data_IF_930412338324
#
_entry.id   IF_930412338324
#
_cell.length_a   1.000
_cell.length_b   1.000
_cell.length_c   1.000
_cell.angle_alpha   90.00
_cell.angle_beta   90.00
_cell.angle_gamma   90.00
#
_symmetry.space_group_name_H-M   'P 1'
#
loop_
_entity.id
_entity.type
_entity.pdbx_description
1 polymer ?
#
# COMPACT_ATOMS: atom_id res chain seq x y z
N UNK A 1 -15.37 46.02 56.85
CA UNK A 1 -14.76 45.47 55.63
C UNK A 1 -15.79 44.12 55.76
N UNK A 2 -16.41 44.25 54.11
CA UNK A 2 -17.25 43.44 54.00
C UNK A 2 -16.78 42.79 52.82
N UNK A 3 -16.58 41.28 52.67
CA UNK A 3 -15.99 39.96 51.65
C UNK A 3 -17.66 39.77 50.66
N UNK A 4 -16.94 40.22 49.65
CA UNK A 4 -17.84 39.88 48.48
C UNK A 4 -17.56 38.69 48.12
N UNK A 5 -17.55 37.58 48.20
CA UNK A 5 -17.86 36.21 47.17
C UNK A 5 -18.82 36.21 46.24
N UNK A 6 -17.68 35.88 45.18
CA UNK A 6 -18.56 36.11 43.62
C UNK A 6 -18.18 34.44 43.77
N UNK A 7 -19.69 33.47 43.91
CA UNK A 7 -19.61 32.30 43.40
C UNK A 7 -19.73 31.93 41.52
N UNK A 8 -18.33 31.70 40.74
CA UNK A 8 -18.73 31.10 39.75
C UNK A 8 -19.51 30.16 39.44
N UNK A 9 -20.65 30.53 38.56
CA UNK A 9 -21.38 29.36 38.21
C UNK A 9 -20.09 28.10 37.16
N UNK A 10 -20.37 27.21 37.23
CA UNK A 10 -19.65 25.99 36.08
C UNK A 10 -20.58 26.47 35.16
N UNK A 11 -19.85 27.56 34.16
CA UNK A 11 -20.50 27.16 32.86
C UNK A 11 -20.76 25.76 32.17
N UNK A 12 -22.20 25.09 31.90
CA UNK A 12 -22.16 24.07 31.38
C UNK A 12 -22.04 24.24 29.63
N UNK A 13 -20.74 23.71 29.53
CA UNK A 13 -20.46 23.58 28.20
C UNK A 13 -21.23 22.20 27.09
N UNK A 14 -22.36 22.78 27.21
CA UNK A 14 -23.06 22.11 25.96
C UNK A 14 -22.23 21.24 25.29
N UNK A 15 -22.68 20.10 24.60
CA UNK A 15 -21.27 19.51 23.68
C UNK A 15 -21.55 20.34 22.20
N UNK A 16 -19.93 20.43 21.76
CA UNK A 16 -20.09 21.17 20.60
C UNK A 16 -20.69 20.40 19.72
N UNK A 17 -21.41 21.40 18.53
CA UNK A 17 -22.41 21.14 17.29
C UNK A 17 -21.20 20.15 16.51
N UNK A 18 -21.55 18.89 16.04
CA UNK A 18 -21.03 18.04 15.34
C UNK A 18 -20.75 18.64 14.36
N UNK A 19 -19.81 18.97 13.79
CA UNK A 19 -19.82 19.22 12.33
C UNK A 19 -19.97 17.97 11.65
N UNK A 20 -20.20 18.89 10.53
CA UNK A 20 -21.13 17.63 9.25
C UNK A 20 -19.67 16.67 8.72
N UNK A 21 -19.93 15.42 8.07
CA UNK A 21 -18.69 14.65 7.72
C UNK A 21 -18.21 15.97 6.15
N UNK A 22 -18.91 15.91 5.70
CA UNK A 22 -18.31 17.17 4.39
C UNK A 22 -17.52 18.50 5.03
N UNK A 23 -17.59 18.90 6.08
CA UNK A 23 -17.36 19.88 6.73
C UNK A 23 -15.34 19.08 6.93
N UNK A 24 -15.70 18.23 7.90
CA UNK A 24 -14.25 17.64 8.26
C UNK A 24 -13.59 17.23 7.13
N UNK A 25 -14.27 16.51 6.25
CA UNK A 25 -13.47 15.90 4.42
C UNK A 25 -12.44 16.99 4.48
N UNK A 26 -13.72 18.17 3.82
CA UNK A 26 -12.87 19.81 3.46
C UNK A 26 -12.01 20.41 3.85
N UNK A 27 -11.62 20.30 5.42
CA UNK A 27 -11.27 20.49 5.98
C UNK A 27 -9.55 19.85 6.34
N UNK A 28 -9.68 18.60 6.41
CA UNK A 28 -9.04 17.57 6.38
C UNK A 28 -8.09 17.56 4.69
N UNK A 29 -8.63 18.08 3.65
CA UNK A 29 -7.85 18.33 2.42
C UNK A 29 -6.96 19.07 2.23
N UNK A 30 -7.90 20.76 3.09
CA UNK A 30 -7.05 21.44 3.27
C UNK A 30 -5.77 21.52 4.14
N UNK A 31 -5.61 20.34 5.32
CA UNK A 31 -4.72 20.32 5.95
C UNK A 31 -3.96 19.74 5.35
N UNK A 32 -4.15 18.09 4.52
CA UNK A 32 -2.93 17.57 3.57
C UNK A 32 -2.39 18.55 2.75
N UNK A 33 -2.85 19.24 2.05
CA UNK A 33 -2.39 20.24 0.70
C UNK A 33 -1.05 21.12 2.19
N UNK A 34 -1.25 21.59 2.79
CA UNK A 34 -1.11 22.34 3.82
C UNK A 34 0.26 21.71 4.41
N UNK A 35 0.33 20.75 4.92
CA UNK A 35 1.18 19.86 5.36
C UNK A 35 2.96 19.47 4.52
N UNK A 36 4.14 19.67 5.17
CA UNK A 36 5.31 19.56 5.13
C UNK A 36 5.47 17.83 4.62
N UNK A 37 5.22 16.98 3.68
CA UNK A 37 5.15 15.90 3.67
C UNK A 37 3.92 15.18 2.71
N UNK A 38 3.26 16.49 2.69
CA UNK A 38 1.19 15.82 1.77
C UNK A 38 0.72 14.57 2.56
N UNK A 39 0.81 14.18 1.69
CA UNK A 39 0.10 12.89 1.56
C UNK A 39 0.71 11.85 2.11
N UNK A 40 2.10 11.63 3.05
CA UNK A 40 2.40 10.76 3.56
C UNK A 40 1.94 11.25 5.01
N UNK A 41 1.12 9.56 5.53
CA UNK A 41 1.03 10.06 6.84
C UNK A 41 2.20 9.35 7.80
N UNK A 42 3.47 8.91 7.29
CA UNK A 42 4.75 8.68 8.36
C UNK A 42 4.97 9.61 8.81
N UNK A 43 4.96 10.95 7.73
CA UNK A 43 5.50 12.18 8.36
C UNK A 43 4.45 12.85 9.36
N UNK A 44 3.11 12.63 9.47
CA UNK A 44 2.35 13.71 10.37
C UNK A 44 2.72 12.89 12.19
N UNK A 45 2.82 13.96 12.89
CA UNK A 45 2.57 14.33 14.10
C UNK A 45 1.19 12.80 14.58
N UNK A 46 2.12 12.28 15.73
CA UNK A 46 0.94 11.72 17.01
C UNK A 46 -0.59 12.50 16.95
N UNK A 47 -0.25 13.46 17.04
CA UNK A 47 -1.84 14.33 17.42
C UNK A 47 -2.34 14.68 16.02
N UNK A 48 -1.52 14.82 14.82
CA UNK A 48 -2.39 14.82 13.46
C UNK A 48 -3.07 13.33 12.94
N UNK A 49 -2.19 11.97 13.90
CA UNK A 49 -2.39 10.65 13.29
C UNK A 49 -3.85 10.73 14.51
N UNK A 50 -4.06 10.84 15.40
CA UNK A 50 -5.11 10.70 16.44
C UNK A 50 -6.57 11.79 15.88
N UNK A 51 -6.20 12.69 14.64
CA UNK A 51 -7.65 13.35 14.78
C UNK A 51 -7.98 12.56 13.60
N UNK A 52 -7.47 12.11 12.82
CA UNK A 52 -7.62 10.94 11.64
C UNK A 52 -8.45 10.13 12.19
N UNK A 53 -8.08 9.12 13.26
CA UNK A 53 -8.88 8.28 14.01
C UNK A 53 -9.94 8.95 14.77
N UNK A 54 -10.27 9.91 14.59
CA UNK A 54 -11.31 10.57 15.46
C UNK A 54 -12.40 11.05 15.02
N UNK A 55 -12.71 10.59 13.55
CA UNK A 55 -13.47 11.06 12.86
C UNK A 55 -14.51 9.48 12.44
N UNK A 56 -15.83 9.69 11.57
CA UNK A 56 -16.77 8.57 11.19
C UNK A 56 -15.48 7.78 10.40
N UNK A 57 -16.14 6.34 10.84
CA UNK A 57 -15.70 5.40 10.33
C UNK A 57 -16.64 4.85 8.89
N UNK A 58 -15.93 4.31 7.56
CA UNK A 58 -16.32 3.52 6.47
C UNK A 58 -16.41 1.84 7.08
N UNK A 59 -17.28 1.41 6.58
CA UNK A 59 -17.12 -0.37 6.39
C UNK A 59 -16.34 -0.17 4.75
N UNK A 60 -15.60 -1.38 4.37
CA UNK A 60 -15.04 -1.98 3.14
C UNK A 60 -15.52 -2.83 3.20
N UNK A 61 -16.37 -3.04 1.72
CA UNK A 61 -17.31 -4.21 1.32
C UNK A 61 -16.66 -4.63 -0.16
N UNK A 62 -16.05 -5.78 0.18
CA UNK A 62 -15.40 -6.71 -0.87
C UNK A 62 -16.23 -7.84 -1.77
N UNK A 63 -16.17 -7.33 -3.02
CA UNK A 63 -16.35 -8.70 -3.94
C UNK A 63 -17.85 -8.49 -3.86
N UNK A 64 -18.16 -10.07 -4.42
CA UNK A 64 -20.15 -10.11 -4.58
C UNK A 64 -20.15 -10.88 -3.50
N UNK A 65 -19.41 -11.06 -2.61
CA UNK A 65 -19.68 -12.11 -1.44
C UNK A 65 -19.75 -11.50 -0.12
N UNK A 66 -19.81 -10.11 -0.36
CA UNK A 66 -20.10 -8.87 0.29
C UNK A 66 -19.33 -9.24 1.57
N UNK A 67 -18.31 -9.80 1.82
CA UNK A 67 -17.31 -9.83 2.90
C UNK A 67 -17.32 -8.07 3.23
N UNK A 68 -17.12 -7.72 4.63
CA UNK A 68 -16.83 -6.21 5.45
C UNK A 68 -15.73 -6.38 6.15
N UNK A 69 -15.00 -5.14 5.78
CA UNK A 69 -14.10 -4.66 6.84
C UNK A 69 -14.72 -3.68 7.37
N UNK A 70 -14.83 -3.68 8.76
CA UNK A 70 -15.81 -2.89 9.27
C UNK A 70 -15.14 -1.74 10.16
N UNK A 71 -15.49 -0.46 9.93
CA UNK A 71 -14.90 0.50 10.91
C UNK A 71 -13.77 0.97 10.78
N UNK A 72 -13.34 1.00 9.26
CA UNK A 72 -11.92 1.77 8.60
C UNK A 72 -11.89 3.31 9.17
N UNK A 73 -10.99 3.91 9.42
CA UNK A 73 -10.95 5.52 9.84
C UNK A 73 -11.31 6.19 8.15
N UNK A 74 -12.20 7.11 8.49
CA UNK A 74 -12.44 7.93 6.52
C UNK A 74 -10.98 8.54 6.61
N UNK A 75 -11.06 9.79 7.38
CA UNK A 75 -9.69 10.53 6.78
C UNK A 75 -8.75 9.88 6.82
N UNK A 76 -7.98 9.00 7.63
CA UNK A 76 -7.10 8.00 7.37
C UNK A 76 -7.13 7.49 6.00
N UNK A 77 -8.56 6.80 4.90
CA UNK A 77 -8.51 6.60 3.94
C UNK A 77 -8.07 7.83 3.04
N UNK A 78 -8.84 8.58 3.40
CA UNK A 78 -8.49 9.93 2.55
C UNK A 78 -6.76 10.62 2.17
N UNK A 79 -6.41 10.37 3.25
CA UNK A 79 -5.28 10.56 3.30
C UNK A 79 -3.72 9.62 2.41
N UNK A 80 -4.57 8.17 2.57
CA UNK A 80 -3.34 6.98 2.83
C UNK A 80 -3.68 6.57 1.06
N UNK A 81 -4.93 6.58 0.63
CA UNK A 81 -5.60 6.35 -1.20
C UNK A 81 -5.61 7.64 -1.33
N UNK A 82 -5.03 7.49 -2.95
CA UNK A 82 -5.43 8.15 -3.79
C UNK A 82 -7.15 8.13 -4.26
N UNK A 83 -7.20 6.60 -4.59
CA UNK A 83 -8.21 5.96 -4.88
C UNK A 83 -9.58 6.06 -4.10
N UNK A 84 -9.81 6.02 -2.70
CA UNK A 84 -10.44 6.40 -1.91
C UNK A 84 -10.74 7.58 -1.53
N UNK A 85 -9.62 8.54 -1.87
CA UNK A 85 -9.95 10.15 -1.71
C UNK A 85 -10.57 10.48 -2.60
N UNK A 86 -10.65 10.22 -3.97
CA UNK A 86 -11.69 10.36 -4.96
C UNK A 86 -13.19 10.00 -4.57
N UNK A 87 -12.86 8.69 -4.48
CA UNK A 87 -14.72 8.19 -3.99
C UNK A 87 -15.34 9.22 -2.47
N UNK A 88 -14.55 9.44 -1.45
CA UNK A 88 -14.73 10.30 -0.32
C UNK A 88 -15.04 11.59 -0.38
N UNK A 89 -14.20 12.75 -1.37
CA UNK A 89 -14.30 13.50 -1.90
C UNK A 89 -15.77 13.77 -2.68
N UNK A 90 -16.15 13.17 -2.95
CA UNK A 90 -17.69 12.93 -4.34
C UNK A 90 -18.72 12.47 -3.03
N UNK A 91 -18.09 11.23 -2.36
CA UNK A 91 -19.29 10.65 -1.29
C UNK A 91 -19.20 10.88 0.25
N UNK A 92 -19.05 12.01 0.64
CA UNK A 92 -18.26 12.66 2.06
C UNK A 92 -19.20 11.70 3.09
N UNK A 93 -20.33 11.69 2.60
CA UNK A 93 -21.80 10.97 3.49
C UNK A 93 -21.51 9.69 3.93
N UNK A 94 -20.81 8.98 2.78
CA UNK A 94 -20.64 7.35 2.51
C UNK A 94 -20.72 6.71 3.72
N UNK A 95 -21.25 6.10 4.14
CA UNK A 95 -20.69 4.90 5.09
C UNK A 95 -20.24 3.48 5.04
N UNK A 96 -20.50 2.93 3.38
CA UNK A 96 -19.82 2.13 2.95
C UNK A 96 -18.77 2.28 1.54
N UNK A 97 -17.90 1.86 1.37
CA UNK A 97 -16.94 1.80 0.21
C UNK A 97 -16.89 0.50 -0.77
N UNK A 98 -17.65 -0.14 -1.59
CA UNK A 98 -17.37 -0.47 -2.60
C UNK A 98 -15.77 -1.31 -3.06
N UNK A 99 -15.33 -2.29 -3.05
CA UNK A 99 -14.56 -2.37 -3.76
C UNK A 99 -14.50 -3.59 -4.68
N UNK A 100 -14.92 -2.95 -5.66
CA UNK A 100 -15.32 -3.92 -7.26
C UNK A 100 -13.69 -4.10 -8.10
N UNK A 101 -12.96 -4.95 -7.84
CA UNK A 101 -12.14 -5.82 -8.64
C UNK A 101 -12.07 -7.01 -8.44
N UNK A 102 -11.72 -7.49 -10.22
CA UNK A 102 -12.55 -9.00 -10.12
C UNK A 102 -10.53 -9.86 -9.84
N UNK A 103 -9.67 -8.75 -9.67
CA UNK A 103 -8.01 -9.29 -9.81
C UNK A 103 -8.01 -9.15 -8.23
N UNK A 104 -8.13 -8.43 -7.40
CA UNK A 104 -7.92 -8.15 -6.13
C UNK A 104 -7.70 -8.72 -5.23
N UNK A 105 -7.04 -9.41 -4.51
CA UNK A 105 -6.55 -10.38 -3.26
C UNK A 105 -7.48 -10.16 -2.13
N UNK A 106 -8.51 -10.64 -1.94
CA UNK A 106 -9.23 -9.85 -0.55
C UNK A 106 -7.97 -10.03 0.69
N UNK A 107 -7.69 -11.26 1.17
CA UNK A 107 -6.77 -11.18 1.90
C UNK A 107 -5.69 -10.28 2.23
N UNK A 108 -4.62 -9.83 0.99
CA UNK A 108 -4.28 -8.21 0.93
C UNK A 108 -4.88 -7.27 1.40
N UNK A 109 -6.22 -7.14 0.73
CA UNK A 109 -7.00 -5.55 1.12
C UNK A 109 -7.12 -5.61 2.13
N UNK A 110 -7.74 -6.83 3.14
CA UNK A 110 -7.61 -7.04 4.63
C UNK A 110 -6.62 -6.55 5.55
N UNK A 111 -5.22 -7.21 5.13
CA UNK A 111 -4.02 -6.42 5.39
C UNK A 111 -3.70 -4.90 5.48
N UNK A 112 -4.27 -4.45 4.33
CA UNK A 112 -3.34 -3.33 4.13
C UNK A 112 -5.11 -2.11 5.16
N UNK A 113 -6.17 -2.42 4.84
CA UNK A 113 -7.37 -1.80 5.85
C UNK A 113 -6.86 -1.99 7.31
N UNK A 114 -6.78 -3.36 7.60
CA UNK A 114 -5.95 -3.45 9.31
C UNK A 114 -4.59 -2.00 9.45
N UNK A 115 -3.47 -2.14 8.35
CA UNK A 115 -2.97 -1.28 8.62
C UNK A 115 -3.19 -0.11 8.81
N UNK A 116 -4.27 0.29 8.10
CA UNK A 116 -4.58 1.73 7.87
C UNK A 116 -5.30 2.06 9.64
N UNK A 117 -5.75 1.12 10.00
CA UNK A 117 -6.72 1.45 11.57
C UNK A 117 -5.64 1.50 12.76
N UNK A 118 -4.70 0.36 12.48
CA UNK A 118 -3.23 0.69 13.44
C UNK A 118 -2.53 2.02 13.32
N UNK A 119 -2.22 2.24 12.03
CA UNK A 119 -1.57 3.52 11.54
C UNK A 119 -2.43 4.96 12.49
N UNK A 120 -3.73 4.80 12.04
CA UNK A 120 -5.21 5.85 13.07
C UNK A 120 -4.59 5.80 13.95
N UNK A 121 -5.04 4.68 14.95
CA UNK A 121 -5.37 4.36 16.58
C UNK A 121 -4.13 4.33 17.54
N UNK A 122 -2.84 3.98 16.49
CA UNK A 122 -1.35 3.75 17.20
C UNK A 122 -0.94 5.29 18.40
N UNK A 123 -0.78 4.56 19.49
CA UNK A 123 -0.05 5.46 20.42
C UNK A 123 0.91 5.61 20.49
N UNK A 124 1.85 5.01 19.55
CA UNK A 124 3.40 5.50 19.39
C UNK A 124 3.79 6.28 18.43
N UNK A 125 4.85 6.68 19.11
CA UNK A 125 5.51 8.12 18.33
C UNK A 125 6.15 7.12 16.78
N UNK A 126 6.26 6.19 16.95
CA UNK A 126 7.04 5.19 15.49
C UNK A 126 6.00 4.89 14.43
N UNK A 127 6.97 5.09 13.19
CA UNK A 127 6.21 4.78 12.13
C UNK A 127 5.88 3.56 11.74
N UNK A 128 4.45 3.18 11.85
CA UNK A 128 3.57 1.51 11.46
C UNK A 128 3.69 1.26 10.13
N UNK A 129 5.06 0.36 10.04
CA UNK A 129 5.28 -0.09 8.69
C UNK A 129 4.05 -1.17 8.39
N UNK A 130 3.97 -1.69 7.11
CA UNK A 130 2.64 -2.19 5.82
C UNK A 130 3.52 -3.65 6.90
N UNK A 131 2.67 -4.62 7.20
CA UNK A 131 2.89 -5.98 7.56
C UNK A 131 3.56 -6.59 6.00
N UNK A 132 5.09 -7.27 6.16
CA UNK A 132 5.42 -8.39 4.87
C UNK A 132 5.23 -9.44 5.47
N UNK A 133 4.31 -9.56 3.92
CA UNK A 133 3.96 -11.12 3.95
C UNK A 133 5.20 -12.08 3.94
N UNK A 134 4.98 -13.19 4.78
CA UNK A 134 6.37 -14.34 4.45
C UNK A 134 6.54 -14.66 2.68
N UNK A 135 5.74 -15.03 2.00
CA UNK A 135 6.21 -15.33 0.88
C UNK A 135 6.21 -14.74 -0.73
N UNK A 136 6.84 -14.98 -1.28
CA UNK A 136 6.74 -13.91 -2.45
C UNK A 136 5.81 -13.55 -3.29
N UNK A 137 4.98 -14.85 -3.13
CA UNK A 137 3.14 -14.56 -3.90
C UNK A 137 2.45 -13.61 -3.34
N UNK A 138 2.88 -13.38 -1.75
CA UNK A 138 1.50 -12.89 -0.69
C UNK A 138 2.27 -11.75 -0.85
N UNK A 139 3.67 -11.44 -1.08
CA UNK A 139 4.27 -9.75 -1.34
C UNK A 139 3.50 -9.39 -2.75
N UNK A 140 3.61 -10.12 -3.96
CA UNK A 140 3.26 -9.76 -5.03
C UNK A 140 1.41 -9.14 -4.89
N UNK A 141 0.94 -10.70 -4.14
CA UNK A 141 -0.80 -10.02 -4.01
C UNK A 141 -0.70 -8.32 -3.13
N UNK A 142 -0.16 -8.13 -2.27
CA UNK A 142 -0.38 -7.50 -1.30
C UNK A 142 0.40 -5.85 -2.56
N UNK A 143 1.12 -5.83 -3.38
CA UNK A 143 1.80 -4.46 -3.83
C UNK A 143 0.68 -4.29 -5.18
N UNK A 144 0.36 -5.51 -5.89
CA UNK A 144 -0.91 -5.25 -6.39
C UNK A 144 -1.88 -4.93 -5.66
N UNK A 145 -2.89 -5.12 -4.62
CA UNK A 145 -3.91 -4.27 -3.65
C UNK A 145 -3.75 -3.42 -3.81
N UNK A 146 -2.09 -2.74 -3.02
CA UNK A 146 -1.70 -1.64 -2.61
C UNK A 146 -1.87 -0.58 -3.76
N UNK A 147 -1.55 -1.10 -5.35
CA UNK A 147 -1.55 -0.18 -6.33
C UNK A 147 -3.52 0.26 -6.81
N UNK A 148 -3.86 -0.92 -6.81
CA UNK A 148 -5.39 -0.84 -7.03
C UNK A 148 -6.27 0.13 -6.20
N UNK A 149 -6.00 0.08 -4.95
CA UNK A 149 -6.04 0.80 -3.88
C UNK A 149 -5.60 2.06 -4.18
N UNK A 150 -4.66 2.50 -4.68
CA UNK A 150 -3.98 3.83 -4.68
C UNK A 150 -2.61 4.25 -3.46
N UNK A 151 -2.26 3.34 -2.73
CA UNK A 151 -1.71 2.72 -1.60
C UNK A 151 0.07 2.82 -2.06
N UNK A 152 0.36 2.80 -3.38
CA UNK A 152 1.42 2.22 -3.94
C UNK A 152 2.53 3.20 -2.80
N UNK A 153 2.65 4.13 -2.43
CA UNK A 153 3.87 4.59 -1.40
C UNK A 153 4.03 4.01 -0.24
N UNK A 154 3.22 3.27 0.36
CA UNK A 154 3.88 2.43 1.23
C UNK A 154 3.98 0.81 1.28
N UNK A 155 3.92 0.61 0.31
CA UNK A 155 4.35 -0.71 -0.41
C UNK A 155 6.08 -0.68 -0.52
N UNK A 156 6.57 0.36 -0.56
CA UNK A 156 8.31 0.52 -0.38
C UNK A 156 9.26 -0.55 -0.12
N UNK A 157 8.92 -0.70 1.40
CA UNK A 157 9.15 -1.57 2.39
C UNK A 157 9.08 -3.09 1.88
N UNK A 158 7.58 -3.34 1.38
CA UNK A 158 7.79 -4.51 0.55
C UNK A 158 8.41 -4.79 -0.48
N UNK A 159 8.31 -3.87 -1.32
CA UNK A 159 9.12 -4.33 -2.74
C UNK A 159 10.54 -4.38 -2.21
N UNK A 160 10.84 -3.67 -1.43
CA UNK A 160 12.22 -3.97 -1.35
C UNK A 160 13.37 -5.33 -0.61
N UNK A 161 11.58 -5.80 -0.10
CA UNK A 161 12.28 -6.76 0.99
C UNK A 161 11.86 -8.24 -0.51
N UNK A 162 11.36 -8.11 -1.11
CA UNK A 162 10.84 -8.46 -2.35
C UNK A 162 12.03 -9.08 -3.19
N UNK A 163 12.68 -8.01 -3.38
CA UNK A 163 14.09 -7.75 -4.51
C UNK A 163 14.70 -8.42 -3.53
N UNK A 164 15.29 -8.50 -2.12
CA UNK A 164 16.20 -8.90 -1.66
C UNK A 164 16.15 -10.45 -1.49
N UNK A 165 14.58 -10.82 -1.51
CA UNK A 165 14.60 -12.20 -1.23
C UNK A 165 14.84 -12.80 -2.95
N UNK A 166 13.96 -11.99 -3.94
CA UNK A 166 14.34 -12.58 -4.86
C UNK A 166 16.49 -12.83 -5.42
N UNK A 167 16.71 -11.79 -4.96
CA UNK A 167 18.35 -11.73 -5.57
C UNK A 167 18.98 -13.00 -4.75
N UNK A 168 18.54 -13.37 -3.42
CA UNK A 168 19.06 -14.71 -2.79
C UNK A 168 18.66 -16.17 -3.06
N UNK A 169 17.35 -15.80 -3.60
CA UNK A 169 16.44 -17.77 -3.88
C UNK A 169 16.65 -17.24 -5.69
N UNK A 170 15.93 -18.84 -5.92
CA UNK A 170 15.50 -18.86 -7.59
C UNK A 170 14.40 -18.83 -7.40
N UNK A 171 13.68 -18.19 -8.01
CA UNK A 171 12.08 -18.20 -8.49
C UNK A 171 11.85 -19.29 -9.05
N UNK A 172 10.51 -19.47 -8.61
CA UNK A 172 10.29 -21.07 -9.11
C UNK A 172 9.27 -20.35 -10.25
N UNK A 173 8.89 -21.94 -11.26
CA UNK A 173 8.13 -21.34 -12.49
C UNK A 173 6.94 -20.86 -11.90
N UNK A 174 6.40 -21.84 -11.06
CA UNK A 174 5.13 -21.63 -10.81
C UNK A 174 4.58 -20.15 -9.84
N UNK A 175 5.55 -19.89 -8.97
CA UNK A 175 5.35 -18.07 -8.43
C UNK A 175 5.56 -17.17 -9.60
N UNK A 176 6.54 -17.63 -10.33
CA UNK A 176 6.48 -16.36 -11.37
C UNK A 176 4.84 -16.27 -12.56
N UNK A 177 4.39 -17.31 -12.70
CA UNK A 177 3.57 -17.13 -13.18
C UNK A 177 2.12 -16.51 -12.41
N UNK A 178 2.62 -16.47 -11.39
CA UNK A 178 1.67 -15.81 -10.00
C UNK A 178 2.12 -14.00 -10.45
N UNK A 179 3.28 -14.16 -10.04
CA UNK A 179 3.52 -12.56 -10.73
C UNK A 179 3.21 -12.06 -11.26
N UNK A 180 3.31 -12.73 -12.90
CA UNK A 180 3.11 -11.97 -14.12
C UNK A 180 1.57 -11.87 -14.09
N UNK A 181 0.46 -12.86 -13.83
CA UNK A 181 -0.86 -12.45 -13.59
C UNK A 181 -1.37 -10.76 -12.82
N UNK A 182 -0.49 -10.97 -11.14
CA UNK A 182 -0.21 -9.53 -10.25
C UNK A 182 0.21 -8.46 -10.91
N UNK A 183 1.45 -8.71 -12.05
CA UNK A 183 2.25 -7.17 -12.45
C UNK A 183 1.32 -6.18 -13.11
N UNK A 184 1.38 -5.25 -12.61
CA UNK A 184 1.03 -4.23 -13.11
C UNK A 184 0.84 -3.41 -14.80
N UNK A 185 2.62 -3.99 -14.48
CA UNK A 185 2.96 -3.54 -16.09
C UNK A 185 4.20 -4.29 -16.38
N UNK A 186 4.88 -4.69 -17.65
CA UNK A 186 6.02 -5.24 -18.02
C UNK A 186 7.44 -4.77 -17.37
N UNK A 187 7.16 -3.09 -17.17
CA UNK A 187 8.26 -2.54 -16.70
C UNK A 187 7.95 -2.43 -15.20
N UNK A 188 7.07 -3.18 -14.61
CA UNK A 188 7.03 -2.83 -12.97
C UNK A 188 7.89 -3.90 -12.34
N UNK A 189 8.61 -3.25 -11.43
CA UNK A 189 9.93 -3.08 -10.31
C UNK A 189 9.88 -5.00 -10.03
N UNK A 190 8.70 -6.08 -10.23
CA UNK A 190 8.77 -7.21 -9.72
C UNK A 190 9.11 -7.98 -10.55
N UNK A 191 8.85 -7.65 -11.70
CA UNK A 191 8.96 -8.36 -13.44
C UNK A 191 10.62 -8.07 -13.59
N UNK A 192 10.88 -6.75 -13.11
CA UNK A 192 12.29 -6.27 -13.19
C UNK A 192 13.31 -6.96 -12.62
N UNK A 193 12.65 -7.30 -11.13
CA UNK A 193 14.24 -8.21 -10.15
C UNK A 193 13.59 -9.56 -10.03
N UNK A 194 12.51 -9.93 -11.02
CA UNK A 194 12.99 -11.56 -11.88
C UNK A 194 13.62 -11.62 -12.66
N UNK A 195 13.41 -10.80 -14.12
CA UNK A 195 14.12 -10.93 -15.15
C UNK A 195 16.11 -10.76 -14.66
N UNK A 196 16.16 -9.69 -13.92
CA UNK A 196 17.79 -9.50 -13.44
C UNK A 196 18.13 -11.04 -12.67
N UNK A 197 17.30 -11.46 -12.14
CA UNK A 197 17.65 -12.74 -11.24
C UNK A 197 17.81 -14.02 -11.96
N UNK A 198 17.26 -14.23 -12.76
CA UNK A 198 17.20 -15.00 -14.55
C UNK A 198 18.55 -14.39 -15.36
N UNK A 199 18.62 -13.83 -15.95
CA UNK A 199 19.77 -13.09 -16.26
C UNK A 199 21.26 -13.84 -15.69
N UNK A 200 21.83 -13.18 -14.26
CA UNK A 200 22.20 -13.84 -13.94
C UNK A 200 22.56 -14.76 -13.41
N UNK A 201 21.56 -15.74 -13.43
CA UNK A 201 21.51 -17.19 -13.11
C UNK A 201 22.34 -17.63 -14.49
N UNK A 202 21.25 -17.82 -15.19
CA UNK A 202 21.62 -17.79 -17.17
C UNK A 202 23.11 -17.45 -17.11
N UNK A 203 23.90 -16.54 -16.77
CA UNK A 203 25.06 -16.06 -17.58
C UNK A 203 26.03 -16.49 -16.35
N UNK A 204 26.16 -16.77 -15.15
CA UNK A 204 26.90 -17.60 -14.46
C UNK A 204 26.90 -18.93 -14.12
N UNK A 205 25.91 -19.71 -14.82
CA UNK A 205 25.48 -21.50 -15.38
C UNK A 205 25.27 -21.28 -13.46
N UNK A 206 24.72 -20.86 -12.93
CA UNK A 206 24.26 -21.05 -11.50
C UNK A 206 23.21 -21.32 -11.57
N UNK A 207 22.12 -21.73 -12.75
CA UNK A 207 20.40 -22.33 -12.22
C UNK A 207 20.84 -24.23 -12.09
N UNK A 208 20.44 -24.04 -10.73
CA UNK A 208 20.79 -26.13 -10.44
C UNK A 208 19.59 -26.71 -11.19
N UNK A 209 18.49 -25.93 -11.77
CA UNK A 209 17.19 -26.72 -12.69
C UNK A 209 17.99 -27.05 -13.81
N UNK A 210 16.73 -27.98 -14.17
CA UNK A 210 16.89 -28.12 -15.85
C UNK A 210 16.82 -26.49 -16.86
N UNK A 211 18.01 -26.53 -17.58
CA UNK A 211 18.19 -25.00 -17.92
C UNK A 211 17.01 -24.79 -19.27
N UNK A 212 16.63 -26.20 -19.85
CA UNK A 212 14.89 -26.46 -20.33
C UNK A 212 13.83 -26.03 -20.10
N UNK A 213 13.56 -26.38 -18.64
CA UNK A 213 12.85 -26.07 -18.28
C UNK A 213 12.54 -24.48 -17.89
N UNK A 214 13.84 -23.67 -17.39
CA UNK A 214 13.79 -22.15 -17.75
C UNK A 214 13.76 -21.72 -19.16
N UNK A 215 14.16 -22.28 -19.63
CA UNK A 215 13.89 -21.55 -21.60
C UNK A 215 12.29 -21.88 -22.03
N UNK A 216 12.12 -23.33 -21.53
CA UNK A 216 9.99 -23.44 -21.98
C UNK A 216 9.29 -22.67 -21.07
N UNK A 217 9.65 -21.95 -20.19
CA UNK A 217 9.09 -20.68 -18.92
C UNK A 217 9.50 -19.72 -20.03
N UNK A 218 10.25 -19.15 -20.31
CA UNK A 218 10.39 -17.88 -20.75
C UNK A 218 10.00 -17.75 -21.94
N UNK A 219 9.83 -18.70 -23.08
CA UNK A 219 8.91 -18.99 -24.38
C UNK A 219 7.40 -19.05 -23.91
N UNK A 220 7.36 -19.03 -22.81
CA UNK A 220 5.74 -18.74 -22.85
C UNK A 220 5.22 -17.59 -22.04
N UNK A 221 6.08 -17.32 -20.89
CA UNK A 221 5.87 -15.82 -20.37
C UNK A 221 6.79 -14.50 -21.22
N UNK A 222 6.32 -13.87 -22.17
CA UNK A 222 7.38 -13.25 -23.15
C UNK A 222 7.73 -11.95 -21.76
N UNK A 223 6.69 -11.71 -21.29
CA UNK A 223 7.19 -10.66 -20.25
C UNK A 223 8.12 -10.84 -19.44
N UNK A 224 8.74 -11.57 -18.93
CA UNK A 224 9.63 -12.53 -18.05
C UNK A 224 11.11 -12.50 -19.41
N UNK A 225 10.78 -12.98 -20.81
CA UNK A 225 11.81 -13.44 -21.56
C UNK A 225 12.37 -11.70 -21.86
N UNK A 226 11.61 -11.04 -21.78
CA UNK A 226 11.87 -9.56 -22.31
C UNK A 226 13.05 -8.75 -21.12
N UNK A 227 12.19 -9.29 -19.81
CA UNK A 227 12.67 -8.58 -18.58
C UNK A 227 14.41 -9.09 -18.40
N UNK A 228 14.62 -10.33 -18.70
CA UNK A 228 15.91 -11.02 -19.19
C UNK A 228 16.62 -10.28 -19.87
N UNK A 229 16.89 -10.29 -21.24
CA UNK A 229 17.08 -9.66 -22.26
C UNK A 229 17.25 -8.30 -21.86
N UNK A 230 16.47 -7.42 -21.14
CA UNK A 230 16.93 -5.99 -21.09
C UNK A 230 17.90 -6.32 -19.32
N UNK A 231 17.97 -7.31 -18.90
CA UNK A 231 19.02 -7.35 -17.98
C UNK A 231 19.91 -7.53 -18.67
N UNK A 232 20.36 -8.29 -19.15
CA UNK A 232 21.31 -8.87 -20.30
C UNK A 232 21.96 -7.23 -21.00
N UNK A 233 21.54 -6.85 -21.54
CA UNK A 233 21.69 -5.80 -22.22
C UNK A 233 22.66 -4.60 -21.30
N UNK A 234 21.98 -4.11 -20.18
CA UNK A 234 21.94 -3.31 -19.10
C UNK A 234 23.37 -3.78 -18.32
N UNK A 235 23.50 -5.15 -18.30
CA UNK A 235 24.53 -5.58 -17.66
C UNK A 235 25.98 -5.79 -18.44
N UNK A 236 25.82 -5.75 -20.09
CA UNK A 236 26.63 -5.46 -20.95
C UNK A 236 27.18 -4.19 -21.19
N UNK A 237 26.16 -3.02 -21.18
CA UNK A 237 26.40 -1.49 -21.37
C UNK A 237 27.50 -1.44 -19.79
N UNK A 238 27.00 -1.91 -18.87
CA UNK A 238 27.91 -1.61 -18.00
C UNK A 238 29.00 -1.91 -17.73
N UNK A 239 29.66 -3.41 -18.25
CA UNK A 239 30.82 -3.94 -18.64
C UNK A 239 31.79 -2.99 -19.70
N UNK A 240 31.22 -2.39 -20.37
CA UNK A 240 31.61 -1.41 -21.48
C UNK A 240 32.37 -0.36 -20.73
N UNK A 241 31.41 -0.06 -20.05
CA UNK A 241 31.97 1.70 -19.60
C UNK A 241 33.27 1.45 -18.46
N UNK A 242 33.49 0.33 -17.90
CA UNK A 242 34.51 -0.39 -16.98
C UNK A 242 35.53 -0.49 -17.70
N UNK A 243 36.13 -0.23 -18.78
CA UNK A 243 37.23 -0.75 -19.54
C UNK A 243 37.36 0.96 -20.03
#
# INVERSE_FOLDING_TARGET
MTNTHFSRQPTSCGPAPKDSSRVRVQNTIRVINNLRGGEDIANYSLSARKELASSDTVDIVLGAAADKIEGVPKLALLVLSTTFRQYIEEKPEAAEIKVVSASIHLPSVAILMNWVKDVASSKTHYIIKVPVPATLVDKVKLIHAAHILGMSRYIDIVIKRFKEEVRSQIPRPEDCAEFEQYAISADHEIIKAVGERFGYLLRTYKFPGDRKMLTNFLARHEIFDKAVRDADARSLAKRATQV
#
